data_IF_717562707289
#
_entry.id   IF_717562707289
#
_cell.length_a   1.000
_cell.length_b   1.000
_cell.length_c   1.000
_cell.angle_alpha   90.00
_cell.angle_beta   90.00
_cell.angle_gamma   90.00
#
_symmetry.space_group_name_H-M   'P 1'
#
loop_
_entity.id
_entity.type
_entity.pdbx_description
1 polymer ?
#
# COMPACT_ATOMS: atom_id res chain seq x y z
N UNK A 1 0.29 -3.06 -2.27
CA UNK A 1 -0.48 -2.93 -3.55
C UNK A 1 -0.16 -1.51 -4.31
N UNK A 2 0.52 -1.54 -5.49
CA UNK A 2 1.82 -0.16 -5.57
C UNK A 2 0.83 1.12 -5.91
N UNK A 3 -0.76 0.97 -6.40
CA UNK A 3 -1.72 2.11 -6.71
C UNK A 3 -2.83 1.59 -6.33
N UNK A 4 -3.90 2.45 -5.91
CA UNK A 4 -4.90 2.56 -5.15
C UNK A 4 -5.70 2.17 -6.57
N UNK A 5 -5.16 2.44 -7.78
CA UNK A 5 -6.31 2.65 -9.38
C UNK A 5 -6.32 2.09 -10.48
N UNK A 6 -4.91 0.58 -10.11
CA UNK A 6 -4.57 0.09 -11.39
C UNK A 6 -5.64 0.32 -12.66
N UNK A 7 -4.59 -0.02 -14.05
CA UNK A 7 -5.30 0.34 -14.89
C UNK A 7 -6.14 -1.27 -15.53
N UNK A 8 -6.95 -1.25 -16.10
CA UNK A 8 -7.54 -2.32 -17.05
C UNK A 8 -5.98 -3.25 -17.61
N UNK A 9 -5.01 -1.91 -18.49
CA UNK A 9 -4.13 -2.53 -18.99
C UNK A 9 -2.86 -3.06 -18.39
N UNK A 10 -2.95 -2.68 -17.22
CA UNK A 10 -2.01 -3.76 -15.32
C UNK A 10 -2.34 -4.47 -15.65
N UNK A 11 -3.64 -4.54 -14.74
CA UNK A 11 -4.27 -5.91 -14.64
C UNK A 11 -3.98 -7.20 -15.49
N UNK A 12 -4.26 -6.84 -16.97
CA UNK A 12 -4.09 -7.67 -17.72
C UNK A 12 -2.82 -8.37 -18.11
N UNK A 13 -1.73 -7.32 -17.81
CA UNK A 13 -0.25 -7.76 -18.12
C UNK A 13 0.23 -8.52 -17.18
N UNK A 14 -0.12 -8.62 -15.78
CA UNK A 14 0.14 -9.01 -14.52
C UNK A 14 -0.80 -10.42 -14.67
N UNK A 15 -1.58 -10.44 -15.13
CA UNK A 15 -2.79 -11.58 -15.06
C UNK A 15 -2.19 -12.49 -16.91
N UNK A 16 -1.83 -11.69 -17.60
CA UNK A 16 -0.86 -12.57 -18.39
C UNK A 16 0.83 -13.22 -17.96
N UNK A 17 1.09 -12.62 -17.23
CA UNK A 17 2.39 -13.48 -16.50
C UNK A 17 2.07 -14.64 -15.39
N UNK A 18 0.79 -14.36 -14.79
CA UNK A 18 0.67 -15.35 -14.33
C UNK A 18 0.37 -16.66 -15.35
N UNK A 19 -0.16 -16.46 -16.22
CA UNK A 19 -1.37 -17.22 -17.02
C UNK A 19 0.05 -18.21 -17.90
N UNK A 20 1.43 -17.44 -18.05
CA UNK A 20 2.65 -17.77 -18.60
C UNK A 20 3.92 -16.95 -18.19
N UNK A 21 4.87 -17.76 -17.82
CA UNK A 21 5.93 -16.75 -17.43
C UNK A 21 6.86 -17.05 -18.29
N UNK A 22 6.34 -16.97 -19.79
CA UNK A 22 7.22 -16.85 -20.47
C UNK A 22 8.31 -18.29 -21.13
N UNK A 23 7.69 -19.23 -20.59
CA UNK A 23 8.45 -20.59 -20.54
C UNK A 23 6.76 -21.75 -20.68
N UNK A 24 5.44 -21.03 -20.59
CA UNK A 24 4.52 -22.37 -20.79
C UNK A 24 4.16 -22.31 -19.70
N UNK A 25 4.80 -22.12 -17.69
CA UNK A 25 3.99 -22.30 -17.03
C UNK A 25 3.35 -21.38 -16.30
N UNK A 26 1.63 -22.03 -15.48
CA UNK A 26 1.08 -21.05 -15.22
C UNK A 26 1.13 -21.11 -13.74
N UNK A 27 0.98 -20.16 -12.93
CA UNK A 27 1.05 -19.59 -11.67
C UNK A 27 2.41 -19.74 -10.96
N UNK A 28 3.65 -19.31 -11.75
CA UNK A 28 4.92 -18.94 -11.37
C UNK A 28 5.04 -17.62 -10.50
N UNK A 29 5.30 -17.76 -8.95
CA UNK A 29 4.83 -16.51 -8.46
C UNK A 29 6.38 -16.07 -8.07
N UNK A 30 7.23 -16.13 -8.67
CA UNK A 30 8.47 -15.44 -8.99
C UNK A 30 7.86 -14.59 -9.97
N UNK A 31 7.50 -14.51 -11.21
CA UNK A 31 7.22 -14.05 -12.65
C UNK A 31 5.72 -13.18 -12.43
N UNK A 32 4.84 -13.62 -11.33
CA UNK A 32 3.81 -12.91 -10.83
C UNK A 32 4.39 -11.71 -9.94
N UNK A 33 4.94 -11.97 -9.07
CA UNK A 33 5.84 -10.69 -7.98
C UNK A 33 6.91 -9.41 -9.02
N UNK A 34 7.49 -10.41 -10.13
CA UNK A 34 8.11 -9.48 -10.76
C UNK A 34 7.56 -8.48 -11.84
N UNK A 35 6.21 -9.15 -12.23
CA UNK A 35 5.16 -7.95 -13.19
C UNK A 35 4.90 -7.55 -12.27
N UNK A 36 4.27 -7.50 -11.28
CA UNK A 36 3.77 -6.86 -10.19
C UNK A 36 5.21 -5.88 -10.07
N UNK A 37 6.22 -5.99 -9.18
CA UNK A 37 6.85 -4.58 -8.88
C UNK A 37 7.42 -3.92 -9.88
N UNK A 38 7.80 -4.46 -11.12
CA UNK A 38 8.63 -3.89 -12.10
C UNK A 38 7.47 -3.18 -13.34
N UNK A 39 6.19 -3.28 -13.03
CA UNK A 39 5.46 -2.88 -14.59
C UNK A 39 5.78 -1.59 -14.18
N UNK A 40 5.54 -0.88 -15.57
CA UNK A 40 5.65 0.55 -15.80
C UNK A 40 4.64 1.54 -14.88
N UNK A 41 3.83 1.13 -14.40
CA UNK A 41 2.44 1.40 -13.85
C UNK A 41 3.01 1.54 -12.47
N UNK A 42 3.65 0.25 -11.79
CA UNK A 42 4.26 0.23 -10.58
C UNK A 42 5.24 1.63 -10.56
N UNK A 43 6.27 1.47 -11.38
CA UNK A 43 7.53 2.48 -10.77
C UNK A 43 7.85 3.29 -11.45
N UNK A 44 6.46 3.92 -12.42
CA UNK A 44 6.51 5.38 -12.72
C UNK A 44 4.76 5.95 -12.36
N UNK A 45 5.27 6.47 -11.74
CA UNK A 45 3.75 6.61 -10.76
C UNK A 45 2.80 8.22 -12.05
N UNK A 46 1.77 7.91 -11.91
CA UNK A 46 0.85 9.21 -12.46
C UNK A 46 1.34 10.23 -11.83
N UNK A 47 2.04 11.56 -12.51
CA UNK A 47 2.12 12.86 -11.88
C UNK A 47 1.22 13.83 -11.56
N UNK A 48 -0.31 13.29 -11.87
CA UNK A 48 -1.38 13.75 -11.81
C UNK A 48 -2.05 13.70 -10.24
N UNK A 49 -3.18 13.91 -10.19
CA UNK A 49 -4.17 13.77 -8.35
C UNK A 49 -4.08 12.26 -8.43
N UNK A 50 -4.30 11.95 -9.90
CA UNK A 50 -5.15 9.78 -9.80
C UNK A 50 -4.10 8.91 -9.10
N UNK A 51 -2.55 9.52 -9.14
CA UNK A 51 -1.83 8.24 -8.86
C UNK A 51 -1.59 7.96 -7.48
N UNK A 52 -0.82 6.76 -7.25
CA UNK A 52 -0.52 6.20 -5.91
C UNK A 52 -1.46 5.83 -5.20
N UNK A 53 -1.01 5.73 -4.19
CA UNK A 53 -1.94 5.27 -2.42
C UNK A 53 -1.53 6.20 -1.77
N UNK A 54 -2.86 6.43 -0.87
CA UNK A 54 -2.32 7.60 0.39
C UNK A 54 -1.81 6.45 1.74
N UNK A 55 -0.85 7.48 1.67
CA UNK A 55 0.15 6.75 3.10
C UNK A 55 -0.66 6.52 4.33
N UNK A 56 -0.56 5.71 4.88
CA UNK A 56 -1.44 5.21 6.34
C UNK A 56 -0.61 6.27 7.55
N UNK A 57 -1.37 6.70 8.15
CA UNK A 57 -1.05 7.35 9.85
C UNK A 57 0.69 6.97 10.36
N UNK A 58 0.74 5.76 10.53
CA UNK A 58 1.85 5.17 11.12
C UNK A 58 3.22 4.78 10.16
N UNK A 59 2.77 4.42 8.61
CA UNK A 59 3.80 4.52 7.92
C UNK A 59 4.71 5.89 7.28
N UNK A 60 3.74 6.89 7.81
CA UNK A 60 4.19 8.40 7.79
C UNK A 60 5.38 8.81 8.90
N UNK A 61 4.63 8.48 10.21
CA UNK A 61 5.53 8.14 11.47
C UNK A 61 7.10 7.32 11.04
N UNK A 62 6.67 6.42 10.78
CA UNK A 62 7.52 4.91 10.32
C UNK A 62 8.65 5.89 9.27
N UNK A 63 8.32 6.65 8.09
CA UNK A 63 8.92 6.90 7.31
C UNK A 63 9.61 8.28 8.13
N UNK A 64 9.72 9.29 8.81
CA UNK A 64 10.27 10.17 9.19
C UNK A 64 11.05 9.78 10.41
N UNK A 65 10.55 8.85 10.97
CA UNK A 65 11.99 8.31 11.82
C UNK A 65 12.76 7.75 11.15
N UNK A 66 12.48 7.08 9.85
CA UNK A 66 13.75 6.48 9.07
C UNK A 66 14.65 7.51 8.37
N UNK A 67 13.82 8.81 7.79
CA UNK A 67 14.82 9.94 7.30
C UNK A 67 15.60 10.67 8.80
N UNK A 68 15.50 10.76 9.64
CA UNK A 68 16.00 11.66 10.86
C UNK A 68 17.36 10.00 11.34
N UNK A 69 17.53 9.06 10.74
CA UNK A 69 18.49 8.42 10.93
C UNK A 69 18.05 7.65 12.88
N UNK A 70 17.11 7.92 13.14
CA UNK A 70 16.87 7.68 15.12
C UNK A 70 17.32 6.00 14.82
N UNK A 71 18.22 5.68 15.66
CA UNK A 71 18.40 4.12 15.84
C UNK A 71 17.82 4.26 17.44
N UNK A 72 17.01 2.86 18.18
CA UNK A 72 16.44 1.96 19.04
C UNK A 72 17.62 0.85 19.26
N UNK A 73 17.76 1.03 20.44
CA UNK A 73 18.69 -0.35 21.10
C UNK A 73 17.88 -1.36 21.43
N UNK A 74 16.23 -1.39 21.45
CA UNK A 74 15.39 -2.55 21.65
C UNK A 74 14.52 -2.57 20.31
N UNK A 75 14.44 -3.42 19.76
CA UNK A 75 13.59 -3.74 18.31
C UNK A 75 11.89 -3.39 19.08
N UNK A 76 11.39 -2.94 19.80
CA UNK A 76 10.46 -2.59 20.48
C UNK A 76 9.55 -1.50 19.53
N UNK A 77 8.37 -1.39 19.71
CA UNK A 77 7.76 0.19 19.25
C UNK A 77 7.96 0.80 20.17
N UNK A 78 9.02 1.88 20.28
CA UNK A 78 9.10 3.11 21.21
C UNK A 78 8.01 4.12 21.50
N UNK A 79 7.18 3.60 20.27
CA UNK A 79 6.55 5.32 20.70
C UNK A 79 5.07 5.17 21.42
N UNK A 80 5.29 3.45 21.91
CA UNK A 80 3.92 3.18 22.84
C UNK A 80 2.51 2.82 22.22
N UNK A 81 1.89 2.71 23.21
CA UNK A 81 0.13 2.75 22.49
C UNK A 81 0.22 3.77 21.74
N UNK A 82 -0.59 3.34 20.63
CA UNK A 82 -1.20 4.77 19.80
C UNK A 82 -2.71 4.42 18.90
N UNK A 83 -3.03 3.36 19.80
CA UNK A 83 -4.39 3.04 19.27
C UNK A 83 -5.64 4.00 19.47
N UNK A 84 -5.27 4.89 20.20
CA UNK A 84 -6.80 5.56 20.95
C UNK A 84 -7.36 6.67 19.68
N UNK A 85 -8.41 6.75 19.40
CA UNK A 85 -8.96 7.52 18.40
C UNK A 85 -8.74 8.99 18.65
N UNK A 86 -9.03 9.20 20.29
CA UNK A 86 -9.41 10.02 20.47
C UNK A 86 -8.23 11.52 20.53
N UNK A 87 -7.00 10.88 20.73
CA UNK A 87 -5.51 11.51 21.33
C UNK A 87 -4.83 10.74 20.30
N UNK A 88 -4.51 10.21 19.77
CA UNK A 88 -3.95 9.37 19.22
C UNK A 88 -4.01 8.62 17.76
N UNK A 89 -3.14 7.87 16.98
CA UNK A 89 -3.29 7.39 15.64
C UNK A 89 -4.34 6.64 14.58
N UNK A 90 -4.84 6.18 16.14
CA UNK A 90 -5.78 4.73 15.75
C UNK A 90 -5.32 3.80 14.94
N UNK A 91 -4.18 3.83 15.21
CA UNK A 91 -3.18 2.34 14.57
C UNK A 91 -1.97 1.96 15.05
N UNK A 92 -1.40 0.92 15.29
CA UNK A 92 -0.55 0.32 16.17
C UNK A 92 0.36 -0.68 15.36
N UNK A 93 1.51 -0.96 15.34
CA UNK A 93 1.33 -2.02 14.99
C UNK A 93 1.50 -3.41 15.07
N UNK A 94 0.63 -4.68 14.54
CA UNK A 94 0.83 -5.77 15.39
C UNK A 94 -1.02 -5.90 15.90
N UNK A 95 -1.37 -4.13 15.36
CA UNK A 95 -2.71 -4.43 15.85
C UNK A 95 -3.73 -4.65 14.57
N UNK A 96 -3.84 -4.79 13.87
CA UNK A 96 -4.76 -4.79 12.64
C UNK A 96 -5.62 -5.23 13.06
N UNK A 97 -6.96 -5.11 12.83
CA UNK A 97 -8.41 -5.62 13.33
C UNK A 97 -8.81 -6.36 12.28
N UNK A 98 -8.47 -6.51 11.17
CA UNK A 98 -9.38 -7.39 10.07
C UNK A 98 -7.94 -7.38 8.60
N UNK A 99 -8.34 -8.03 7.72
CA UNK A 99 -7.48 -8.22 6.37
C UNK A 99 -7.35 -6.69 5.90
N UNK A 100 -7.97 -6.06 6.08
CA UNK A 100 -8.41 -4.84 5.69
C UNK A 100 -7.41 -3.83 6.32
N UNK A 101 -6.62 -4.12 7.11
CA UNK A 101 -5.82 -3.38 8.22
C UNK A 101 -6.85 -3.00 9.54
N UNK A 102 -6.81 -1.29 8.88
CA UNK A 102 -7.77 -0.50 9.82
C UNK A 102 -8.32 0.14 9.30
N UNK A 103 -8.92 -0.41 7.88
CA UNK A 103 -9.83 0.11 7.11
C UNK A 103 -11.09 -0.78 6.82
N UNK A 104 -11.76 -0.54 6.33
CA UNK A 104 -13.09 -1.10 5.63
C UNK A 104 -12.94 -1.74 4.55
N UNK A 105 -13.44 -2.19 3.56
CA UNK A 105 -13.15 -2.87 2.77
C UNK A 105 -13.92 -1.63 1.44
N UNK A 106 -14.79 -0.80 2.17
CA UNK A 106 -15.25 -0.05 0.92
C UNK A 106 -15.30 1.54 1.70
N UNK A 107 -14.16 1.90 2.47
CA UNK A 107 -13.76 2.89 2.87
C UNK A 107 -12.86 3.81 2.18
N UNK A 108 -13.85 4.87 1.67
CA UNK A 108 -13.34 5.90 1.30
C UNK A 108 -13.49 7.34 2.22
N UNK A 109 -12.66 8.24 2.11
CA UNK A 109 -12.76 9.40 3.30
C UNK A 109 -13.97 10.06 2.50
N UNK A 110 -15.10 10.50 3.09
CA UNK A 110 -15.87 11.25 2.55
C UNK A 110 -15.60 12.62 2.04
N UNK A 111 -16.14 13.63 1.01
CA UNK A 111 -15.54 14.78 1.39
C UNK A 111 -13.95 14.95 0.92
N UNK A 112 -13.46 13.74 0.99
CA UNK A 112 -11.85 13.86 0.68
C UNK A 112 -11.62 14.10 -1.03
N UNK A 113 -10.24 14.78 -1.36
CA UNK A 113 -9.89 14.54 -2.84
C UNK A 113 -9.85 12.92 -3.67
N UNK A 114 -9.43 12.22 -2.87
CA UNK A 114 -10.06 10.50 -3.21
C UNK A 114 -10.71 10.23 -3.61
N UNK A 115 -12.48 10.68 -2.80
CA UNK A 115 -13.71 10.39 -2.62
C UNK A 115 -14.20 11.15 -4.22
N UNK A 116 -13.87 12.37 -4.38
CA UNK A 116 -14.00 13.20 -5.56
C UNK A 116 -13.55 12.58 -6.93
N UNK A 117 -12.54 11.91 -6.73
CA UNK A 117 -11.39 11.25 -8.00
C UNK A 117 -12.47 9.86 -8.31
N UNK A 118 -13.21 9.39 -7.09
CA UNK A 118 -13.65 7.33 -7.14
C UNK A 118 -12.65 6.56 -6.98
N UNK A 119 -11.74 7.20 -6.25
CA UNK A 119 -10.32 6.61 -5.62
C UNK A 119 -10.74 5.83 -4.48
N UNK A 120 -9.78 4.65 -4.34
CA UNK A 120 -9.94 3.97 -3.19
C UNK A 120 -8.11 4.43 -1.90
#
# INVERSE_FOLDING_TARGET
MVTSNPSPAYVKRVAAAFNDNGSGVRGDMRALWTAILTDSEATTPAADKSGGKLREPIVRITQLIRTIETTTSDKDWAIGNTSDPSTRLEQMPLEAPSVFNFFTPDYCRPKSQIDALNLV
#
